data_IF_735987837773
#
_entry.id   IF_735987837773
#
_cell.length_a   1.000
_cell.length_b   1.000
_cell.length_c   1.000
_cell.angle_alpha   90.00
_cell.angle_beta   90.00
_cell.angle_gamma   90.00
#
_symmetry.space_group_name_H-M   'P 1'
#
loop_
_entity.id
_entity.type
_entity.pdbx_description
1 polymer ?
#
# COMPACT_ATOMS: atom_id res chain seq x y z
N UNK A 1 2.35 10.92 17.38
CA UNK A 1 3.01 10.46 16.18
C UNK A 1 2.17 10.73 15.12
N UNK A 2 2.43 12.02 14.32
CA UNK A 2 1.46 12.49 13.12
C UNK A 2 1.16 11.08 12.24
N UNK A 3 -0.35 11.07 11.61
CA UNK A 3 -0.63 9.94 10.90
C UNK A 3 -0.32 10.71 9.61
N UNK A 4 -0.32 9.99 8.53
CA UNK A 4 0.36 10.52 7.08
C UNK A 4 -1.14 11.39 6.72
N UNK A 5 -1.96 12.67 6.14
CA UNK A 5 -2.92 12.58 6.43
C UNK A 5 -2.84 13.94 4.33
N UNK A 6 -3.16 13.52 3.51
CA UNK A 6 -3.15 13.62 1.99
C UNK A 6 -3.99 15.65 2.30
N UNK A 7 -3.17 16.22 1.21
CA UNK A 7 -2.89 17.79 1.33
C UNK A 7 -4.88 17.61 1.02
N UNK A 8 -5.37 18.67 1.43
CA UNK A 8 -6.86 19.15 1.30
C UNK A 8 -6.90 20.22 -0.52
N UNK A 9 -5.91 20.29 -0.95
CA UNK A 9 -5.83 20.84 -2.51
C UNK A 9 -4.78 19.79 -3.31
N UNK A 10 -5.51 19.55 -4.50
CA UNK A 10 -4.55 18.49 -5.33
C UNK A 10 -4.87 19.17 -6.70
N UNK A 11 -4.11 18.64 -7.17
CA UNK A 11 -3.68 18.84 -8.62
C UNK A 11 -4.14 17.71 -9.56
N UNK A 12 -4.84 18.33 -10.47
CA UNK A 12 -5.46 17.08 -11.59
C UNK A 12 -4.35 16.71 -12.37
N UNK A 13 -4.16 15.53 -13.25
CA UNK A 13 -3.63 15.42 -14.30
C UNK A 13 -4.23 15.59 -15.44
N UNK A 14 -3.65 16.65 -16.24
CA UNK A 14 -4.50 16.75 -17.69
C UNK A 14 -4.71 15.38 -18.33
N UNK A 15 -6.37 15.37 -18.45
CA UNK A 15 -7.03 13.93 -19.12
C UNK A 15 -7.41 12.70 -18.58
N UNK A 16 -7.20 12.86 -16.86
CA UNK A 16 -7.19 11.91 -16.16
C UNK A 16 -8.17 12.11 -15.46
N UNK A 17 -8.77 11.42 -14.30
CA UNK A 17 -9.89 11.95 -13.59
C UNK A 17 -8.83 11.94 -11.71
N UNK A 18 -7.70 10.84 -12.06
CA UNK A 18 -6.82 11.34 -10.75
C UNK A 18 -6.17 12.53 -10.40
N UNK A 19 -5.47 12.56 -9.56
CA UNK A 19 -4.72 13.76 -9.10
C UNK A 19 -3.04 13.14 -9.05
N UNK A 20 -2.08 14.46 -9.14
CA UNK A 20 -0.57 14.06 -9.24
C UNK A 20 -0.03 13.34 -8.29
N UNK A 21 -0.77 13.92 -7.11
CA UNK A 21 -0.51 12.79 -5.68
C UNK A 21 -1.14 11.60 -5.87
N UNK A 22 -2.28 11.45 -6.02
CA UNK A 22 -3.05 9.94 -6.36
C UNK A 22 -1.62 8.65 -7.38
N UNK A 23 -1.36 9.73 -8.14
CA UNK A 23 -0.65 8.67 -9.46
C UNK A 23 0.80 8.70 -8.77
N UNK A 24 1.42 9.64 -7.83
CA UNK A 24 2.23 9.23 -7.28
C UNK A 24 2.52 8.26 -6.05
N UNK A 25 1.73 8.62 -4.85
CA UNK A 25 1.63 7.85 -3.98
C UNK A 25 0.81 6.21 -4.40
N UNK A 26 0.37 5.76 -5.29
CA UNK A 26 0.04 4.22 -5.80
C UNK A 26 1.23 4.04 -6.77
N UNK A 27 2.35 5.00 -6.89
CA UNK A 27 3.79 4.26 -7.44
C UNK A 27 4.66 4.13 -6.32
N UNK A 28 4.84 4.90 -5.59
CA UNK A 28 5.94 4.91 -4.93
C UNK A 28 5.36 4.42 -2.94
N UNK A 29 4.26 4.65 -2.55
CA UNK A 29 3.65 4.64 -1.34
C UNK A 29 2.82 3.43 -0.90
N UNK A 30 2.25 2.40 -2.14
CA UNK A 30 1.61 1.64 -1.75
C UNK A 30 1.92 0.33 -2.02
N UNK A 31 1.83 -0.75 -1.23
CA UNK A 31 1.74 -2.50 -1.79
C UNK A 31 0.06 -2.82 -2.52
N UNK A 32 0.18 -2.88 -3.70
CA UNK A 32 -1.37 -3.50 -4.35
C UNK A 32 -1.01 -4.93 -4.03
N UNK A 33 -1.99 -6.03 -3.70
CA UNK A 33 -2.37 -6.81 -4.25
C UNK A 33 -1.89 -7.45 -5.68
N UNK A 34 -0.90 -8.69 -6.13
CA UNK A 34 -0.99 -9.15 -7.45
C UNK A 34 -2.24 -10.24 -7.94
N UNK A 35 -2.94 -10.55 -6.83
CA UNK A 35 -4.08 -11.50 -7.27
C UNK A 35 -5.12 -11.16 -6.34
N UNK A 36 -6.31 -11.85 -6.60
CA UNK A 36 -7.24 -11.35 -5.85
C UNK A 36 -7.12 -12.79 -5.22
N UNK A 37 -8.08 -12.79 -3.94
CA UNK A 37 -7.81 -13.81 -2.70
C UNK A 37 -7.96 -13.46 -1.13
N UNK A 38 -7.72 -14.15 -0.60
CA UNK A 38 -7.64 -14.23 1.39
C UNK A 38 -6.71 -13.73 1.42
N UNK A 39 -6.59 -12.82 2.69
CA UNK A 39 -5.23 -12.70 3.21
C UNK A 39 -5.25 -13.81 4.55
N UNK A 40 -4.09 -14.31 4.02
CA UNK A 40 -3.64 -15.83 4.97
C UNK A 40 -3.32 -15.01 6.48
N UNK A 41 -2.42 -14.44 5.85
CA UNK A 41 -1.66 -13.61 7.49
C UNK A 41 -1.02 -12.80 7.21
N UNK A 42 -0.91 -11.82 7.83
CA UNK A 42 -0.08 -10.31 8.16
C UNK A 42 0.96 -10.17 9.16
N UNK A 43 2.10 -10.29 8.73
CA UNK A 43 3.32 -9.99 9.94
C UNK A 43 4.19 -9.00 9.67
N UNK A 44 5.03 -8.22 10.59
CA UNK A 44 5.92 -7.47 10.01
C UNK A 44 7.00 -7.93 9.58
N UNK A 45 6.83 -7.02 7.60
CA UNK A 45 7.72 -7.10 6.97
C UNK A 45 6.82 -8.01 5.26
N UNK A 46 5.79 -8.62 5.89
CA UNK A 46 4.97 -9.51 4.94
C UNK A 46 3.72 -9.82 5.07
N UNK A 47 3.12 -9.75 3.86
CA UNK A 47 1.30 -10.26 3.90
C UNK A 47 1.40 -11.22 3.35
N UNK A 48 0.29 -12.03 2.78
CA UNK A 48 0.45 -13.38 2.39
C UNK A 48 -1.12 -13.65 1.87
N UNK A 49 -1.23 -13.63 0.91
CA UNK A 49 -2.34 -13.12 0.50
C UNK A 49 -2.68 -15.16 -0.70
N UNK A 50 -3.34 -15.82 -0.19
CA UNK A 50 -3.90 -17.17 -1.16
C UNK A 50 -4.69 -16.99 -2.18
N UNK A 51 -4.89 -17.27 -3.23
CA UNK A 51 -5.55 -17.10 -4.34
C UNK A 51 -6.61 -18.28 -4.34
N UNK A 52 -7.83 -17.84 -5.16
CA UNK A 52 -8.74 -19.38 -5.49
C UNK A 52 -8.09 -20.61 -5.75
N UNK A 53 -6.81 -20.76 -6.18
CA UNK A 53 -6.51 -22.22 -6.69
C UNK A 53 -5.85 -23.12 -5.36
N UNK A 54 -5.58 -21.45 -3.89
CA UNK A 54 -5.29 -22.43 -2.98
C UNK A 54 -3.44 -21.99 -3.10
N UNK A 55 -2.90 -20.81 -4.30
CA UNK A 55 -1.62 -20.60 -3.96
C UNK A 55 -1.41 -19.67 -3.32
N UNK A 56 -0.11 -19.98 -2.34
CA UNK A 56 0.49 -18.80 -1.33
C UNK A 56 0.74 -17.55 -2.07
N UNK A 57 0.55 -16.12 -2.29
CA UNK A 57 1.49 -15.22 -2.99
C UNK A 57 1.98 -14.50 -1.52
N UNK A 58 3.05 -14.05 -1.52
CA UNK A 58 4.23 -12.86 -0.54
C UNK A 58 4.26 -11.34 -1.03
N UNK A 59 4.06 -10.83 -0.38
CA UNK A 59 3.96 -9.78 -0.67
C UNK A 59 5.07 -8.75 0.65
N UNK A 60 6.18 -8.49 -0.37
CA UNK A 60 6.99 -7.80 0.73
C UNK A 60 6.80 -6.42 1.36
N UNK A 61 6.64 -5.93 2.72
CA UNK A 61 6.55 -4.87 3.38
C UNK A 61 8.05 -4.56 3.76
N UNK A 62 8.63 -3.26 3.57
CA UNK A 62 9.28 -2.89 4.23
C UNK A 62 8.76 -1.74 6.12
N UNK A 63 9.77 -2.22 6.60
CA UNK A 63 9.58 -2.08 8.30
C UNK A 63 11.08 -1.10 8.69
N UNK A 64 10.86 0.01 9.01
CA UNK A 64 12.10 1.23 9.23
C UNK A 64 13.55 0.64 8.08
N UNK A 65 13.16 0.59 7.15
CA UNK A 65 13.99 0.48 6.33
C UNK A 65 14.75 1.83 5.85
N UNK A 66 16.02 1.92 6.15
CA UNK A 66 16.92 3.46 6.30
C UNK A 66 16.87 3.72 4.62
N UNK A 67 16.38 4.84 4.14
CA UNK A 67 16.76 5.36 2.81
C UNK A 67 18.44 6.11 2.87
N UNK A 68 18.74 6.34 1.54
CA UNK A 68 19.71 7.55 1.55
C UNK A 68 19.67 8.55 1.63
N UNK A 69 18.50 9.42 2.45
CA UNK A 69 18.31 10.75 2.48
C UNK A 69 18.29 10.75 4.56
N UNK A 70 18.28 9.84 5.19
CA UNK A 70 18.43 9.89 6.76
C UNK A 70 16.60 9.78 6.90
N UNK A 71 16.06 9.02 6.06
CA UNK A 71 14.70 9.00 6.54
C UNK A 71 14.43 7.59 6.56
N UNK A 72 12.78 7.25 6.97
CA UNK A 72 12.62 5.76 6.96
C UNK A 72 11.73 5.72 6.57
N UNK A 73 11.51 4.04 5.27
CA UNK A 73 10.61 4.04 5.06
C UNK A 73 10.13 2.11 5.61
N UNK A 74 8.53 2.61 6.03
CA UNK A 74 7.74 2.10 6.49
C UNK A 74 6.62 1.50 6.18
N UNK A 75 5.89 0.34 6.02
CA UNK A 75 4.77 -0.15 5.18
C UNK A 75 3.52 -0.25 6.46
N UNK A 76 2.37 0.25 6.39
CA UNK A 76 1.44 0.03 7.53
C UNK A 76 0.11 -1.02 6.77
N UNK A 77 0.25 -2.10 7.23
CA UNK A 77 -1.07 -2.67 6.60
C UNK A 77 -2.22 -2.48 7.05
N UNK A 78 -2.82 -2.26 5.46
CA UNK A 78 -4.22 -2.19 5.45
C UNK A 78 -5.45 -3.33 5.66
N UNK A 79 -5.01 -4.05 5.98
CA UNK A 79 -5.90 -5.25 5.90
C UNK A 79 -5.40 -6.43 6.85
N UNK A 80 -6.38 -7.18 7.45
CA UNK A 80 -6.00 -8.27 8.00
C UNK A 80 -6.43 -9.63 7.56
N UNK A 81 -5.88 -10.50 8.55
CA UNK A 81 -6.13 -12.16 8.05
C UNK A 81 -7.39 -12.22 8.27
N UNK A 82 -7.85 -12.60 6.95
CA UNK A 82 -9.27 -13.57 6.49
C UNK A 82 -9.83 -12.30 5.43
N UNK A 83 -9.15 -11.53 5.21
CA UNK A 83 -10.21 -10.04 4.12
C UNK A 83 -10.16 -11.12 2.87
N UNK A 84 -10.92 -10.57 2.60
CA UNK A 84 -10.79 -10.91 0.55
C UNK A 84 -10.31 -9.76 0.30
N UNK A 85 -9.35 -9.18 -0.77
CA UNK A 85 -8.60 -8.64 -1.83
C UNK A 85 -9.30 -9.21 -3.35
N UNK A 86 -9.01 -7.87 -3.80
CA UNK A 86 -9.16 -7.90 -5.32
C UNK A 86 -7.59 -7.72 -6.05
N UNK A 87 -7.30 -8.43 -7.01
CA UNK A 87 -6.07 -7.83 -8.11
C UNK A 87 -6.18 -6.48 -8.00
N UNK A 88 -5.21 -5.65 -7.58
CA UNK A 88 -5.04 -4.10 -7.91
C UNK A 88 -5.33 -3.51 -6.05
N UNK A 89 -6.02 -4.02 -5.18
CA UNK A 89 -6.40 -3.52 -4.09
C UNK A 89 -4.75 -3.69 -3.25
N UNK A 90 -5.54 -2.78 -2.87
CA UNK A 90 -4.47 -2.01 -1.56
C UNK A 90 -4.29 -2.92 -0.43
N UNK A 91 -2.70 -3.68 0.38
CA UNK A 91 -3.07 -4.21 1.40
C UNK A 91 -1.99 -3.15 2.20
N UNK A 92 -1.54 -2.05 2.14
CA UNK A 92 -0.42 -1.38 2.93
C UNK A 92 -0.70 -0.23 2.33
N UNK A 93 -0.32 0.69 3.20
CA UNK A 93 0.40 1.99 2.46
C UNK A 93 1.44 2.36 3.43
N UNK A 94 2.43 3.23 2.99
CA UNK A 94 3.61 3.78 3.48
C UNK A 94 3.27 4.92 4.19
N UNK A 95 4.54 5.34 5.15
CA UNK A 95 4.75 6.75 5.96
C UNK A 95 4.71 8.00 5.30
N UNK A 96 4.52 8.02 3.73
CA UNK A 96 4.61 8.71 2.80
C UNK A 96 3.46 9.03 2.44
N UNK A 97 2.42 8.30 2.97
CA UNK A 97 0.98 8.16 2.02
C UNK A 97 -0.02 7.91 2.81
N UNK A 98 -1.25 8.45 2.33
CA UNK A 98 -2.28 8.34 3.43
C UNK A 98 -2.61 7.01 3.57
N UNK A 99 -4.25 6.59 3.92
CA UNK A 99 -4.69 5.41 4.10
C UNK A 99 -5.31 4.35 2.08
N UNK A 100 -5.36 5.84 1.83
CA UNK A 100 -5.65 5.62 0.53
C UNK A 100 -4.58 5.41 -0.38
N UNK A 101 -3.41 5.84 -0.33
CA UNK A 101 -1.99 5.53 -1.09
C UNK A 101 -2.04 6.98 -1.68
N UNK A 102 -2.89 8.55 -1.33
CA UNK A 102 -2.26 9.46 -1.78
C UNK A 102 -1.25 10.23 -0.99
N UNK A 103 -0.43 10.88 -1.80
CA UNK A 103 0.69 11.14 -1.08
C UNK A 103 0.61 13.37 -0.77
#
# INVERSE_FOLDING_TARGET
MDEPDAPLVQSLVPGSTESFEDQLGQIIGTRKARVSGTVESVKPGMISVRDSDGKLHKHDLYNNFPLNRKTYLQHNPQVSAGDKVKSGGILASSNFTDDKGTL
#
